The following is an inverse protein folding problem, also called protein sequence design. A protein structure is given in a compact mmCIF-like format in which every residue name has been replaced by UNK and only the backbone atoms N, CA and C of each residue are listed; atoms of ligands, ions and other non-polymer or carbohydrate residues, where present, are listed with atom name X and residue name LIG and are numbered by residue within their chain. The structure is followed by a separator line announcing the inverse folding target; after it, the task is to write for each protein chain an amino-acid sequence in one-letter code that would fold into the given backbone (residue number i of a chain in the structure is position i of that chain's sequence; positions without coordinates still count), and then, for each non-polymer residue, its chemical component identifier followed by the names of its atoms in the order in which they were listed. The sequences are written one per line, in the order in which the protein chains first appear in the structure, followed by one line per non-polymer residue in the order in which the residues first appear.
data_IF_368102771403
#
_entry.id   IF_368102771403
#
_cell.length_a   1.000
_cell.length_b   1.000
_cell.length_c   1.000
_cell.angle_alpha   90.00
_cell.angle_beta   90.00
_cell.angle_gamma   90.00
#
_symmetry.space_group_name_H-M   'P 1'
#
loop_
_entity.id
_entity.type
_entity.pdbx_description
1 polymer ?
#
# COMPACT_ATOMS: atom_id res chain seq x y z
N UNK A 1 -5.18 -23.22 -32.55
CA UNK A 1 -6.78 -23.03 -31.85
C UNK A 1 -7.30 -21.23 -31.83
N UNK A 2 -8.12 -21.38 -31.59
CA UNK A 2 -8.61 -19.93 -31.78
C UNK A 2 -9.17 -19.88 -29.90
N UNK A 3 -8.66 -19.11 -29.00
CA UNK A 3 -9.30 -18.96 -27.27
C UNK A 3 -10.31 -18.51 -27.23
N UNK A 4 -11.13 -19.53 -26.59
CA UNK A 4 -12.58 -19.73 -26.44
C UNK A 4 -13.26 -19.01 -25.50
N UNK A 5 -11.56 -19.16 -24.34
CA UNK A 5 -12.04 -18.08 -22.62
C UNK A 5 -11.28 -17.49 -22.48
N UNK A 6 -11.08 -16.51 -21.77
CA UNK A 6 -9.69 -16.08 -21.17
C UNK A 6 -10.11 -15.46 -20.06
N UNK A 7 -9.46 -15.64 -18.87
CA UNK A 7 -9.57 -15.04 -17.66
C UNK A 7 -9.01 -13.92 -17.05
N UNK A 8 -8.76 -12.74 -16.70
CA UNK A 8 -8.29 -12.03 -15.97
C UNK A 8 -8.30 -11.39 -14.85
N UNK A 9 -7.46 -11.07 -13.56
CA UNK A 9 -7.74 -10.68 -12.66
C UNK A 9 -7.22 -9.11 -12.87
N UNK A 10 -7.92 -8.53 -12.45
CA UNK A 10 -7.69 -6.83 -11.78
C UNK A 10 -7.22 -6.70 -10.38
N UNK A 11 -6.67 -5.75 -9.58
CA UNK A 11 -6.14 -5.84 -8.27
C UNK A 11 -6.14 -3.85 -8.60
N UNK A 12 -6.79 -3.22 -8.25
CA UNK A 12 -7.05 -1.86 -7.96
C UNK A 12 -6.75 -1.27 -6.69
N UNK A 13 -6.09 -0.23 -6.71
CA UNK A 13 -5.77 0.65 -5.03
C UNK A 13 -5.87 2.05 -5.14
N UNK A 14 -6.36 2.52 -4.24
CA UNK A 14 -6.24 4.07 -4.18
C UNK A 14 -6.18 4.32 -2.76
N UNK A 15 -6.00 5.19 -2.37
CA UNK A 15 -6.29 6.03 -0.71
C UNK A 15 -7.81 6.50 -0.44
N UNK A 16 -8.11 6.74 -1.83
CA UNK A 16 -9.57 7.36 -2.16
C UNK A 16 -10.39 6.31 -2.33
N UNK A 17 -11.68 6.12 -2.02
CA UNK A 17 -12.04 4.63 -2.23
C UNK A 17 -13.24 4.99 -3.27
N UNK A 18 -13.60 6.91 -3.99
CA UNK A 18 -14.19 6.69 -4.98
C UNK A 18 -13.49 7.06 -6.06
N UNK A 19 -12.00 6.83 -5.79
CA UNK A 19 -11.04 6.40 -6.81
C UNK A 19 -11.55 5.02 -7.55
N UNK A 20 -11.58 4.40 -7.05
CA UNK A 20 -11.81 3.02 -6.86
C UNK A 20 -13.03 2.48 -7.49
N UNK A 21 -14.00 3.06 -7.22
CA UNK A 21 -15.08 3.19 -7.60
C UNK A 21 -14.96 3.45 -8.95
N UNK A 22 -14.73 4.88 -9.29
CA UNK A 22 -14.26 5.33 -10.68
C UNK A 22 -13.75 4.42 -11.56
N UNK A 23 -12.47 3.32 -10.95
CA UNK A 23 -11.99 2.45 -12.10
C UNK A 23 -12.97 1.61 -12.46
N UNK A 24 -13.77 0.96 -11.62
CA UNK A 24 -14.57 0.12 -11.39
C UNK A 24 -15.64 0.10 -12.64
N UNK A 25 -16.05 1.20 -12.06
CA UNK A 25 -17.27 1.67 -12.95
C UNK A 25 -16.60 1.71 -15.06
N UNK A 26 -15.63 2.76 -15.06
CA UNK A 26 -14.84 2.56 -16.64
C UNK A 26 -14.97 1.17 -17.11
N UNK A 27 -14.26 0.16 -16.62
CA UNK A 27 -13.91 -1.06 -17.01
C UNK A 27 -15.19 -2.14 -17.21
N UNK A 28 -16.51 -1.57 -16.04
CA UNK A 28 -17.62 -2.48 -16.56
C UNK A 28 -18.06 -1.60 -17.58
N UNK A 29 -17.98 -0.37 -18.32
CA UNK A 29 -18.77 0.12 -19.10
C UNK A 29 -17.75 -0.61 -20.46
N UNK A 30 -16.22 -0.64 -20.52
CA UNK A 30 -15.33 -1.12 -21.57
C UNK A 30 -15.84 -2.10 -21.87
N UNK A 31 -15.99 -2.85 -20.69
CA UNK A 31 -16.78 -4.63 -21.00
C UNK A 31 -17.71 -4.50 -21.50
N UNK A 32 -18.67 -3.90 -21.59
CA UNK A 32 -19.99 -3.82 -22.24
C UNK A 32 -20.39 -3.06 -23.36
N UNK A 33 -19.07 -2.48 -23.72
CA UNK A 33 -18.54 -1.88 -25.28
C UNK A 33 -18.25 -2.56 -26.16
N UNK A 34 -17.50 -3.87 -25.48
CA UNK A 34 -16.60 -4.83 -26.01
C UNK A 34 -17.43 -5.78 -26.49
N UNK A 35 -18.46 -5.93 -25.70
CA UNK A 35 -19.45 -7.63 -25.89
C UNK A 35 -20.21 -6.95 -27.44
N UNK A 36 -20.74 -5.47 -26.96
CA UNK A 36 -21.46 -5.33 -28.21
C UNK A 36 -21.12 -5.01 -29.14
N UNK A 37 -19.83 -4.54 -29.17
CA UNK A 37 -19.03 -5.02 -30.55
C UNK A 37 -18.31 -6.26 -30.84
N UNK A 38 -18.03 -7.49 -30.30
CA UNK A 38 -17.38 -8.35 -30.63
C UNK A 38 -18.02 -9.37 -30.46
N UNK A 39 -19.52 -9.62 -29.75
CA UNK A 39 -20.02 -10.54 -29.54
C UNK A 39 -19.30 -11.89 -28.68
N UNK A 40 -18.59 -10.73 -27.50
CA UNK A 40 -18.34 -11.90 -26.20
C UNK A 40 -19.09 -11.63 -24.92
N UNK A 41 -19.25 -12.71 -24.21
CA UNK A 41 -20.09 -12.62 -23.25
C UNK A 41 -18.89 -12.28 -22.28
N UNK A 42 -19.01 -11.75 -20.87
CA UNK A 42 -18.46 -11.90 -19.93
C UNK A 42 -18.70 -12.19 -18.33
N UNK A 43 -18.39 -12.36 -17.38
CA UNK A 43 -18.70 -12.30 -15.95
C UNK A 43 -17.64 -11.15 -15.16
N UNK A 44 -18.19 -10.32 -14.34
CA UNK A 44 -17.17 -9.92 -13.15
C UNK A 44 -17.66 -10.41 -12.17
N UNK A 45 -16.72 -10.48 -10.92
CA UNK A 45 -17.17 -10.93 -10.16
C UNK A 45 -15.58 -9.95 -9.03
N UNK A 46 -16.22 -9.66 -7.71
CA UNK A 46 -15.24 -8.61 -6.68
C UNK A 46 -14.85 -9.86 -5.69
N UNK A 47 -14.09 -10.20 -5.82
CA UNK A 47 -13.04 -10.52 -5.01
C UNK A 47 -12.65 -10.31 -3.67
N UNK A 48 -12.53 -9.21 -3.43
CA UNK A 48 -12.09 -8.43 -2.08
C UNK A 48 -12.29 -7.09 -2.24
N UNK A 49 -12.63 -6.37 -1.27
CA UNK A 49 -12.70 -5.22 -1.32
C UNK A 49 -12.54 -4.57 0.23
N UNK A 50 -11.41 -3.69 0.49
CA UNK A 50 -10.98 -2.96 2.15
C UNK A 50 -10.56 -1.40 1.95
N UNK A 51 -11.49 -0.88 2.91
CA UNK A 51 -11.28 0.49 3.02
C UNK A 51 -9.89 0.97 2.99
N UNK A 52 -9.59 2.24 2.73
CA UNK A 52 -7.98 2.68 2.72
C UNK A 52 -8.10 2.47 4.63
N UNK A 53 -6.96 2.35 5.45
CA UNK A 53 -6.42 2.49 6.99
C UNK A 53 -5.89 3.54 7.02
N UNK A 54 -6.29 4.19 8.36
CA UNK A 54 -5.51 5.65 8.66
C UNK A 54 -4.76 5.33 9.91
N UNK A 55 -3.68 5.09 9.53
CA UNK A 55 -2.87 4.67 11.26
C UNK A 55 -2.82 5.96 11.89
N UNK A 56 -2.28 6.02 13.06
CA UNK A 56 -2.77 7.14 14.25
C UNK A 56 -1.37 8.05 13.75
N UNK A 57 -2.47 9.59 13.87
CA UNK A 57 -1.56 10.71 13.43
C UNK A 57 -0.66 10.82 14.44
N UNK A 58 -0.61 10.68 15.42
CA UNK A 58 -0.15 11.01 17.43
C UNK A 58 1.38 9.86 16.93
N UNK A 59 1.03 8.81 16.62
CA UNK A 59 2.16 8.08 16.20
C UNK A 59 3.23 8.46 14.92
N UNK A 60 2.47 8.80 13.87
CA UNK A 60 3.14 9.47 12.96
C UNK A 60 3.90 10.93 13.09
N UNK A 61 3.27 11.57 14.17
CA UNK A 61 3.97 13.31 14.27
C UNK A 61 4.85 13.21 15.49
N UNK A 62 4.92 11.61 15.90
CA UNK A 62 6.40 11.70 16.65
C UNK A 62 7.47 10.80 16.24
N UNK A 63 7.20 9.72 15.24
CA UNK A 63 8.10 9.13 14.28
C UNK A 63 9.02 10.30 13.56
N UNK A 64 8.26 11.65 13.08
CA UNK A 64 8.55 12.40 12.48
C UNK A 64 9.54 13.54 13.45
N UNK A 65 8.91 13.40 14.32
CA UNK A 65 10.33 14.44 15.70
C UNK A 65 11.10 13.63 15.86
N UNK A 66 10.98 12.26 16.58
CA UNK A 66 12.56 11.73 16.41
C UNK A 66 13.53 11.58 15.07
N UNK A 67 13.04 11.67 13.84
CA UNK A 67 13.26 11.51 12.75
C UNK A 67 14.27 13.09 12.88
N UNK A 68 13.29 14.26 12.73
CA UNK A 68 14.13 15.39 13.20
C UNK A 68 14.84 15.78 13.67
N UNK A 69 14.74 15.39 15.11
CA UNK A 69 16.13 15.35 16.15
C UNK A 69 17.33 14.89 15.72
N UNK A 70 17.29 13.37 15.20
CA UNK A 70 18.19 12.31 14.54
C UNK A 70 18.79 13.40 13.63
N UNK A 71 18.34 14.33 12.95
CA UNK A 71 19.18 14.96 11.10
C UNK A 71 18.43 13.78 10.12
N UNK A 72 17.46 13.07 10.60
CA UNK A 72 17.26 12.33 9.51
C UNK A 72 16.03 13.30 8.15
N UNK A 73 16.81 13.09 6.88
CA UNK A 73 15.55 13.27 5.99
C UNK A 73 14.40 12.35 5.59
N UNK A 74 13.31 12.67 5.57
CA UNK A 74 11.99 11.98 5.24
C UNK A 74 11.09 12.47 4.77
N UNK A 75 9.75 12.14 4.63
CA UNK A 75 8.75 12.59 3.93
C UNK A 75 7.36 11.55 4.33
N UNK A 76 6.28 12.04 4.38
CA UNK A 76 5.42 11.48 4.81
C UNK A 76 4.67 10.74 3.61
N UNK A 77 4.38 9.28 3.70
CA UNK A 77 3.62 8.32 2.62
C UNK A 77 2.80 7.40 2.79
N UNK A 78 1.84 7.30 1.84
CA UNK A 78 1.10 5.92 2.14
C UNK A 78 1.42 5.00 2.04
N UNK A 79 1.46 3.58 2.48
CA UNK A 79 1.83 2.36 2.03
C UNK A 79 1.30 2.04 1.15
N UNK A 80 1.45 1.14 -0.05
CA UNK A 80 1.23 0.47 -1.48
C UNK A 80 0.55 -1.00 -1.16
N UNK A 81 1.38 -1.67 0.06
CA UNK A 81 0.73 -2.90 0.20
C UNK A 81 0.01 -2.73 1.81
N UNK A 82 -0.56 -3.91 1.63
CA UNK A 82 -0.96 -4.49 3.43
C UNK A 82 0.14 -4.48 3.90
N UNK A 83 0.35 -4.43 5.20
CA UNK A 83 0.99 -4.97 6.31
C UNK A 83 -0.03 -5.28 7.25
N UNK A 84 0.50 -6.26 8.55
CA UNK A 84 0.24 -6.99 9.48
C UNK A 84 -0.45 -5.63 10.72
N UNK A 85 0.47 -4.26 10.29
CA UNK A 85 -0.20 -3.01 10.81
C UNK A 85 -1.82 -2.39 10.52
N UNK A 86 -1.97 -2.74 9.33
CA UNK A 86 -3.34 -2.72 8.65
C UNK A 86 -4.78 -3.54 9.52
N UNK A 87 -4.28 -4.49 10.15
CA UNK A 87 -4.99 -5.17 10.85
C UNK A 87 -5.15 -4.69 12.52
N UNK A 88 -3.94 -4.32 13.12
CA UNK A 88 -3.50 -3.90 14.40
C UNK A 88 -4.13 -2.36 14.41
N UNK A 89 -4.23 -1.80 13.47
CA UNK A 89 -4.81 -0.68 13.53
C UNK A 89 -5.95 -0.20 14.15
N UNK A 90 -6.78 -1.36 13.99
CA UNK A 90 -8.41 -1.64 14.71
C UNK A 90 -8.76 -1.78 16.10
N UNK A 91 -7.26 -2.72 16.70
CA UNK A 91 -6.89 -2.98 18.23
C UNK A 91 -5.97 -1.84 18.96
N UNK A 92 -5.34 -0.58 18.51
CA UNK A 92 -4.42 0.09 19.08
C UNK A 92 -3.97 1.24 18.11
N UNK A 93 -3.35 2.03 18.62
CA UNK A 93 -2.67 2.97 17.99
C UNK A 93 -1.42 2.35 17.15
N UNK A 94 -1.27 2.46 15.83
CA UNK A 94 -0.18 2.01 15.19
C UNK A 94 0.32 3.15 14.50
N UNK A 95 1.97 3.21 13.51
CA UNK A 95 2.35 4.06 13.20
C UNK A 95 3.19 2.59 12.14
N UNK A 96 3.93 3.66 10.97
CA UNK A 96 5.09 2.60 10.20
C UNK A 96 6.11 3.36 9.96
N UNK A 97 6.77 3.25 9.94
CA UNK A 97 8.59 3.23 9.43
C UNK A 97 9.18 2.76 8.19
N UNK A 98 9.26 3.23 6.78
CA UNK A 98 9.72 2.79 6.04
C UNK A 98 11.51 3.47 5.81
N UNK A 99 12.01 2.20 5.22
CA UNK A 99 13.49 2.08 4.78
C UNK A 99 13.82 2.16 3.13
N UNK A 100 14.63 2.64 2.02
CA UNK A 100 14.36 2.92 0.86
C UNK A 100 15.48 1.45 0.39
N UNK A 101 14.27 0.82 -0.49
CA UNK A 101 14.82 -0.83 -1.12
C UNK A 101 15.78 0.59 -2.81
N UNK A 102 16.78 -0.71 -3.07
CA UNK A 102 17.51 -0.21 -4.05
C UNK A 102 16.40 -0.65 -5.40
N UNK A 103 16.21 0.63 -6.22
CA UNK A 103 15.23 1.06 -7.06
C UNK A 103 13.59 0.52 -6.66
N UNK A 104 13.28 0.45 -5.52
CA UNK A 104 11.96 0.63 -4.98
C UNK A 104 11.26 -1.35 -5.32
N UNK A 105 12.52 -2.25 -5.64
CA UNK A 105 11.80 -3.55 -6.06
C UNK A 105 11.43 -4.43 -4.62
N UNK A 106 10.89 -5.38 -4.89
CA UNK A 106 9.98 -5.91 -3.46
C UNK A 106 9.56 -7.21 -4.44
N UNK A 107 9.33 -8.09 -3.44
CA UNK A 107 8.88 -9.87 -3.70
C UNK A 107 9.74 -10.31 -5.33
N UNK A 108 11.07 -9.91 -5.27
CA UNK A 108 12.23 -10.55 -6.33
C UNK A 108 13.27 -10.81 -5.40
N UNK A 109 14.19 -11.86 -6.38
CA UNK A 109 15.64 -12.58 -5.45
C UNK A 109 16.53 -11.22 -5.28
N UNK A 110 16.78 -10.29 -6.27
CA UNK A 110 17.56 -8.76 -5.71
C UNK A 110 16.70 -7.87 -5.20
N UNK A 111 15.74 -7.80 -4.40
CA UNK A 111 15.39 -7.06 -3.42
C UNK A 111 16.44 -7.03 -2.65
N UNK A 112 16.96 -5.50 -1.59
CA UNK A 112 18.10 -4.91 -1.24
C UNK A 112 17.94 -3.53 -0.79
N UNK A 113 18.15 -3.08 0.87
CA UNK A 113 18.26 -2.20 1.14
C UNK A 113 19.61 -2.01 1.89
N UNK A 114 20.19 -1.29 1.72
CA UNK A 114 21.61 -0.74 2.07
C UNK A 114 21.41 -0.56 3.61
N UNK A 115 22.76 -1.40 3.86
CA UNK A 115 22.69 -1.44 5.56
C UNK A 115 22.99 -0.04 7.02
N UNK A 116 22.95 0.81 5.52
CA UNK A 116 22.74 2.02 6.37
C UNK A 116 22.23 2.91 6.73
N UNK A 117 20.60 2.32 5.84
CA UNK A 117 19.19 3.06 5.50
C UNK A 117 18.59 1.78 6.79
N UNK A 118 19.02 0.26 6.54
CA UNK A 118 18.59 -0.50 7.83
C UNK A 118 19.13 0.39 8.92
N UNK A 119 20.07 0.52 9.11
CA UNK A 119 20.44 0.67 10.48
C UNK A 119 19.81 2.04 10.77
N UNK A 120 19.44 3.14 9.99
CA UNK A 120 18.65 4.00 10.46
C UNK A 120 17.38 4.08 10.96
N UNK A 121 16.84 3.36 10.04
CA UNK A 121 15.36 2.74 10.57
C UNK A 121 15.17 2.09 11.55
N UNK A 122 16.65 1.25 12.35
CA UNK A 122 16.42 0.50 13.40
C UNK A 122 16.55 1.63 15.14
N UNK A 123 17.71 2.53 14.32
CA UNK A 123 17.80 3.91 15.51
C UNK A 123 16.59 4.76 15.86
N UNK A 124 15.66 4.81 14.31
CA UNK A 124 14.89 5.40 14.42
C UNK A 124 13.79 5.61 15.40
N UNK A 125 13.48 3.39 14.71
CA UNK A 125 12.18 2.92 15.13
C UNK A 125 12.89 2.45 17.03
N UNK A 126 14.18 2.96 17.46
CA UNK A 126 14.24 2.56 18.94
C UNK A 126 14.01 3.77 19.88
N UNK A 127 14.42 5.12 19.04
CA UNK A 127 14.24 6.68 19.24
C UNK A 127 12.60 6.47 19.94
N UNK A 128 11.72 6.24 18.61
CA UNK A 128 10.63 6.30 18.76
C UNK A 128 9.81 5.48 19.96
N UNK A 129 10.29 4.34 20.21
CA UNK A 129 9.52 3.07 21.54
C UNK A 129 10.54 3.93 22.46
N UNK A 130 11.28 4.20 22.88
CA UNK A 130 11.82 4.74 23.67
C UNK A 130 11.08 5.86 24.62
N UNK A 131 10.27 6.99 23.60
CA UNK A 131 9.72 7.98 23.94
C UNK A 131 8.09 7.02 24.19
N UNK A 132 8.12 6.43 23.18
CA UNK A 132 5.98 6.28 23.18
C UNK A 132 6.42 5.54 25.20
N UNK A 133 7.13 4.47 25.37
CA UNK A 133 7.22 3.77 27.05
C UNK A 133 7.62 4.62 28.41
N UNK A 134 7.96 6.20 27.89
CA UNK A 134 8.14 7.41 29.04
C UNK A 134 7.15 8.19 29.36
#
# INVERSE_FOLDING_TARGET
SIPERVSITLDIRDVNPKGIDMVVTEVEKLLEEIKTKNKIDFTMEIMGQSDPIILSKSISDLIEQEASKMGIKYKRMNSGAVHDSSLLANITDVGMIFVPSINGRSHVPEEKTEYKDIKRGCDLLLATIVNLAN
#
